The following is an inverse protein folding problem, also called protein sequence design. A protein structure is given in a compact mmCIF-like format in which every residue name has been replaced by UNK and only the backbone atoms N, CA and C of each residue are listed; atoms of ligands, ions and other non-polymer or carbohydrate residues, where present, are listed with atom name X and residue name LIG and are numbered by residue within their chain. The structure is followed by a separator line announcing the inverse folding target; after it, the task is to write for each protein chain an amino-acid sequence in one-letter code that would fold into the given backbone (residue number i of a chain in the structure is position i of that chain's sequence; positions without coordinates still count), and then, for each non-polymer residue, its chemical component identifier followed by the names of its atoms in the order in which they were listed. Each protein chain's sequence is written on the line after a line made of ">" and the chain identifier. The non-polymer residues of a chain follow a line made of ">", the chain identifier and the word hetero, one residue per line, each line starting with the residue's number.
data_IF_111611260772
#
_entry.id   IF_111611260772
#
_cell.length_a   1.000
_cell.length_b   1.000
_cell.length_c   1.000
_cell.angle_alpha   90.00
_cell.angle_beta   90.00
_cell.angle_gamma   90.00
#
_symmetry.space_group_name_H-M   'P 1'
#
loop_
_entity.id
_entity.type
_entity.pdbx_description
1 polymer ?
#
# COMPACT_ATOMS: atom_id res chain seq x y z
N UNK A 1 -7.48 -16.24 10.57
CA UNK A 1 -6.39 -16.85 11.80
C UNK A 1 -5.81 -15.50 12.28
N UNK A 2 -5.48 -14.77 13.77
CA UNK A 2 -5.07 -13.68 13.77
C UNK A 2 -3.62 -13.37 14.04
N UNK A 3 -3.06 -13.46 13.99
CA UNK A 3 -1.57 -12.81 13.63
C UNK A 3 -1.15 -10.83 14.08
N UNK A 4 0.09 -10.78 14.61
CA UNK A 4 0.72 -9.51 15.51
C UNK A 4 1.65 -9.06 13.78
N UNK A 5 1.90 -7.95 13.18
CA UNK A 5 2.56 -7.25 12.08
C UNK A 5 2.46 -6.21 12.77
N UNK A 6 4.08 -5.97 12.78
CA UNK A 6 4.69 -4.68 13.46
C UNK A 6 3.65 -3.99 14.11
N UNK A 7 3.30 -4.84 15.38
CA UNK A 7 2.32 -4.46 16.47
C UNK A 7 0.42 -4.67 16.00
N UNK A 8 0.40 -4.73 14.83
CA UNK A 8 -0.83 -4.41 14.51
C UNK A 8 -1.36 -6.11 14.33
N UNK A 9 -3.23 -5.50 15.04
CA UNK A 9 -3.49 -6.99 14.86
C UNK A 9 -4.09 -7.29 13.23
N UNK A 10 -3.64 -8.16 12.63
CA UNK A 10 -3.94 -8.38 11.71
C UNK A 10 -4.59 -10.04 11.51
N UNK A 11 -5.90 -10.01 10.48
CA UNK A 11 -6.02 -11.41 10.32
C UNK A 11 -5.89 -12.24 8.50
N UNK A 12 -5.48 -13.14 9.02
CA UNK A 12 -4.97 -14.09 7.61
C UNK A 12 -6.50 -14.71 7.19
N UNK A 13 -7.08 -13.73 6.13
CA UNK A 13 -8.64 -13.75 5.38
C UNK A 13 -8.31 -14.98 4.39
N UNK A 14 -7.36 -15.24 3.48
CA UNK A 14 -6.95 -16.81 3.01
C UNK A 14 -5.42 -16.61 2.17
N UNK A 15 -5.22 -18.36 2.09
CA UNK A 15 -4.25 -18.91 2.09
C UNK A 15 -4.36 -19.67 0.23
N UNK A 16 -3.89 -19.07 -0.61
CA UNK A 16 -4.04 -19.75 -1.92
C UNK A 16 -3.03 -20.43 -2.35
N UNK A 17 -2.33 -21.63 -2.92
CA UNK A 17 -1.72 -21.65 -3.83
C UNK A 17 -2.38 -21.10 -5.22
N UNK A 18 -0.98 -19.98 -5.90
CA UNK A 18 -1.13 -19.45 -6.83
C UNK A 18 -0.37 -20.42 -8.08
N UNK A 19 -0.98 -20.39 -9.49
CA UNK A 19 -1.19 -21.38 -10.41
C UNK A 19 -0.65 -20.41 -11.56
N UNK A 20 0.93 -20.37 -11.82
CA UNK A 20 0.93 -19.27 -13.27
C UNK A 20 0.21 -20.21 -14.45
N UNK A 21 -0.57 -19.89 -15.02
CA UNK A 21 -1.25 -20.75 -16.29
C UNK A 21 -0.33 -20.36 -17.58
N UNK A 22 0.99 -20.89 -17.64
CA UNK A 22 1.36 -20.86 -19.05
C UNK A 22 1.84 -22.48 -19.78
N UNK A 23 0.59 -23.32 -20.56
CA UNK A 23 0.77 -23.99 -20.67
C UNK A 23 2.13 -25.71 -20.90
N UNK A 24 2.69 -25.05 -19.55
CA UNK A 24 3.37 -26.05 -19.43
C UNK A 24 3.39 -27.04 -18.27
N UNK A 25 2.78 -28.36 -18.15
CA UNK A 25 2.74 -29.63 -16.78
C UNK A 25 1.71 -29.36 -16.26
N UNK A 26 1.09 -30.57 -15.88
CA UNK A 26 0.19 -30.47 -14.60
C UNK A 26 0.51 -30.13 -13.60
N UNK A 27 1.43 -30.00 -13.33
CA UNK A 27 2.22 -29.59 -11.52
C UNK A 27 2.90 -28.32 -11.06
N UNK A 28 2.56 -27.34 -11.94
CA UNK A 28 3.55 -26.26 -11.20
C UNK A 28 2.87 -24.82 -10.36
N UNK A 29 2.75 -25.52 -9.15
CA UNK A 29 2.69 -24.19 -8.12
C UNK A 29 3.84 -23.01 -7.95
N UNK A 30 3.30 -22.28 -8.45
CA UNK A 30 4.75 -21.31 -8.23
C UNK A 30 4.80 -20.38 -7.05
N UNK A 31 4.03 -20.14 -6.67
CA UNK A 31 4.10 -19.56 -4.95
C UNK A 31 2.79 -19.68 -4.73
N UNK A 32 2.52 -19.80 -2.80
CA UNK A 32 1.97 -19.30 -1.90
C UNK A 32 1.38 -17.91 -1.68
N UNK A 33 0.02 -17.63 -1.85
CA UNK A 33 -0.26 -16.36 -1.74
C UNK A 33 -1.40 -16.48 -0.54
N UNK A 34 -0.66 -15.44 0.20
CA UNK A 34 -1.00 -14.81 1.75
C UNK A 34 -1.83 -13.68 1.82
N UNK A 35 -3.25 -13.50 2.44
CA UNK A 35 -3.44 -12.41 2.14
C UNK A 35 -4.07 -11.48 4.01
N UNK A 36 -3.70 -10.47 4.22
CA UNK A 36 -3.68 -9.84 5.29
C UNK A 36 -4.91 -9.03 5.38
N UNK A 37 -5.75 -9.06 6.73
CA UNK A 37 -6.95 -7.70 6.29
C UNK A 37 -6.55 -7.32 7.91
N UNK A 38 -7.00 -6.02 8.05
CA UNK A 38 -7.20 -5.22 9.18
C UNK A 38 -8.71 -4.72 9.43
N UNK A 39 -9.10 -4.91 10.69
CA UNK A 39 -10.41 -4.27 11.25
C UNK A 39 -10.56 -2.66 10.78
N UNK A 40 -9.44 -2.53 11.00
CA UNK A 40 -9.22 -0.67 10.78
C UNK A 40 -7.99 -0.61 10.25
N UNK A 41 -7.92 0.67 8.89
CA UNK A 41 -7.28 1.22 8.03
C UNK A 41 -5.37 1.34 8.89
N UNK A 42 -4.84 0.40 8.56
CA UNK A 42 -2.68 0.55 8.90
C UNK A 42 -2.90 1.74 7.41
N UNK A 43 -2.38 2.67 8.67
CA UNK A 43 -1.69 3.49 7.15
C UNK A 43 -2.57 4.40 5.73
N UNK A 44 -2.52 3.24 4.53
CA UNK A 44 -3.46 3.90 3.72
C UNK A 44 -4.21 2.24 3.13
N UNK A 45 -4.03 1.43 3.90
CA UNK A 45 -4.53 -0.05 3.60
C UNK A 45 -5.23 -0.57 4.95
N UNK A 46 -6.50 -1.46 4.07
CA UNK A 46 -7.05 -2.35 4.82
C UNK A 46 -6.83 -3.59 4.77
N UNK A 47 -6.11 -4.05 3.70
CA UNK A 47 -5.63 -5.30 3.71
C UNK A 47 -4.19 -5.33 2.44
N UNK A 48 -3.66 -6.57 2.58
CA UNK A 48 -2.82 -6.79 1.32
C UNK A 48 -2.08 -8.46 1.18
N UNK A 49 -1.20 -8.68 -0.08
CA UNK A 49 -1.08 -9.94 -0.21
C UNK A 49 0.61 -10.03 -0.26
N UNK A 50 0.56 -11.16 0.56
CA UNK A 50 2.30 -11.34 0.11
C UNK A 50 2.33 -12.86 -0.11
N UNK A 51 3.35 -13.29 -1.18
CA UNK A 51 3.54 -14.27 -1.92
C UNK A 51 4.64 -15.01 -1.01
N UNK A 52 4.54 -16.34 -1.33
CA UNK A 52 5.93 -17.12 0.00
C UNK A 52 6.11 -18.53 -1.46
N UNK A 53 7.42 -18.92 -1.20
CA UNK A 53 7.72 -19.41 -2.14
C UNK A 53 6.93 -21.49 -1.53
N UNK A 54 6.65 -21.93 -2.28
CA UNK A 54 6.01 -23.07 -2.35
C UNK A 54 7.06 -24.56 -1.66
N UNK A 55 7.24 -24.46 -0.72
CA UNK A 55 7.94 -25.78 -0.51
C UNK A 55 7.24 -26.14 0.70
N UNK A 56 7.50 -27.39 0.98
CA UNK A 56 6.82 -27.95 2.78
C UNK A 56 7.91 -27.61 3.84
N UNK A 57 6.51 -26.52 4.84
CA UNK A 57 6.83 -25.58 5.85
C UNK A 57 6.33 -26.59 7.40
N UNK A 58 7.25 -26.65 8.27
CA UNK A 58 6.19 -27.27 9.75
C UNK A 58 5.22 -25.68 9.61
N UNK A 59 4.07 -26.46 10.41
CA UNK A 59 3.23 -24.99 10.75
C UNK A 59 3.83 -24.11 11.44
N UNK A 60 4.83 -24.01 12.73
CA UNK A 60 5.88 -22.70 12.93
C UNK A 60 6.57 -22.15 11.85
N UNK A 61 7.47 -23.13 11.11
CA UNK A 61 7.96 -22.28 10.24
C UNK A 61 7.37 -21.28 9.19
N UNK A 62 6.04 -21.64 8.29
CA UNK A 62 5.06 -21.11 8.29
C UNK A 62 4.13 -20.16 8.77
N UNK A 63 4.14 -19.80 10.10
CA UNK A 63 3.72 -19.04 10.50
C UNK A 63 5.33 -17.63 10.43
N UNK A 64 6.04 -18.18 10.51
CA UNK A 64 7.30 -17.28 10.77
C UNK A 64 7.60 -16.50 9.42
N UNK A 65 7.34 -17.44 8.43
CA UNK A 65 7.70 -17.08 6.93
C UNK A 65 6.62 -15.81 6.76
N UNK A 66 5.13 -16.03 7.19
CA UNK A 66 4.18 -15.34 6.39
C UNK A 66 4.41 -14.24 7.46
N UNK A 67 4.65 -13.93 8.75
CA UNK A 67 4.76 -13.06 9.99
C UNK A 67 6.10 -11.71 9.03
N UNK A 68 7.46 -12.67 8.99
CA UNK A 68 8.55 -11.77 8.29
C UNK A 68 8.02 -11.81 7.13
N UNK A 69 7.54 -12.00 5.84
CA UNK A 69 6.74 -11.35 4.85
C UNK A 69 5.77 -10.42 5.09
N UNK A 70 4.99 -10.66 6.11
CA UNK A 70 4.10 -9.76 6.43
C UNK A 70 4.42 -8.32 6.97
N UNK A 71 5.44 -8.12 7.65
CA UNK A 71 6.03 -7.40 8.10
C UNK A 71 6.93 -6.24 7.39
N UNK A 72 7.67 -7.14 6.69
CA UNK A 72 8.40 -6.46 5.23
C UNK A 72 7.67 -5.49 4.30
N UNK A 73 6.36 -6.14 3.72
CA UNK A 73 5.55 -5.71 3.23
C UNK A 73 4.39 -4.34 4.12
N UNK A 74 4.16 -4.78 4.71
CA UNK A 74 3.63 -3.97 5.43
C UNK A 74 4.13 -2.21 6.13
N UNK A 75 5.48 -2.68 6.37
CA UNK A 75 6.52 -1.36 6.49
C UNK A 75 6.94 -1.10 5.09
N UNK A 76 6.50 -1.47 4.48
CA UNK A 76 6.97 -0.68 2.67
C UNK A 76 5.48 -0.33 2.42
N UNK A 77 4.53 -0.57 2.64
CA UNK A 77 3.17 0.34 2.36
C UNK A 77 3.42 1.59 3.43
N UNK A 78 3.81 1.47 4.27
CA UNK A 78 3.74 2.66 5.43
C UNK A 78 4.51 3.46 4.88
N UNK A 79 5.87 3.43 4.34
CA UNK A 79 6.92 3.97 3.85
C UNK A 79 6.26 4.73 2.65
N UNK A 80 5.93 4.65 1.74
CA UNK A 80 5.31 4.53 0.24
C UNK A 80 4.34 5.08 0.92
N UNK A 81 3.03 5.33 1.88
CA UNK A 81 2.35 6.00 2.05
C UNK A 81 2.74 7.45 2.54
N UNK A 82 3.68 7.08 3.95
CA UNK A 82 4.97 8.86 4.27
C UNK A 82 5.73 9.77 2.84
N UNK A 83 5.89 8.54 2.03
CA UNK A 83 6.54 9.61 0.80
C UNK A 83 5.47 10.06 -0.02
N UNK A 84 4.28 9.54 -0.01
CA UNK A 84 2.82 10.52 -1.19
C UNK A 84 2.53 11.06 -0.36
N UNK A 85 2.56 10.89 0.90
CA UNK A 85 2.16 12.33 2.08
C UNK A 85 2.64 13.51 1.52
N UNK A 86 4.00 13.33 1.83
CA UNK A 86 5.20 14.22 1.39
C UNK A 86 5.40 14.98 0.42
N UNK A 87 4.87 14.33 -0.90
CA UNK A 87 4.78 14.78 -1.83
C UNK A 87 3.50 15.76 -2.23
N UNK A 88 2.59 15.22 -1.43
CA UNK A 88 1.15 16.10 -1.58
C UNK A 88 1.12 17.27 -1.24
N UNK A 89 1.25 17.87 0.21
CA UNK A 89 2.06 18.39 1.39
C UNK A 89 3.17 19.78 -0.04
N UNK A 90 3.61 19.36 -0.16
CA UNK A 90 4.77 19.68 -1.46
C UNK A 90 4.02 20.55 -2.89
N UNK A 91 3.16 19.72 -2.77
CA UNK A 91 2.24 19.97 -4.61
C UNK A 91 1.63 21.17 -3.66
N UNK A 92 0.20 20.67 -2.78
CA UNK A 92 -0.40 21.84 -2.21
C UNK A 92 0.30 23.00 -2.05
N UNK A 93 1.67 23.07 -1.20
CA UNK A 93 2.19 24.01 -0.94
C UNK A 93 2.68 25.50 -2.33
N UNK A 94 2.94 24.82 -3.02
CA UNK A 94 3.35 25.28 -4.60
C UNK A 94 1.65 25.40 -5.02
N UNK A 95 0.74 25.18 -5.43
CA UNK A 95 -0.46 25.46 -5.61
C UNK A 95 -0.85 26.43 -5.03
N UNK A 96 -0.82 26.79 -3.73
CA UNK A 96 -1.20 27.69 -2.78
C UNK A 96 0.20 29.18 -3.15
N UNK A 97 1.06 29.03 -3.31
CA UNK A 97 1.96 30.44 -3.70
C UNK A 97 1.80 30.54 -5.27
N UNK A 98 1.76 29.53 -6.04
CA UNK A 98 0.84 29.89 -7.47
C UNK A 98 -0.38 30.64 -7.62
N UNK A 99 -1.23 30.38 -6.72
CA UNK A 99 -2.59 30.89 -6.45
C UNK A 99 -2.75 32.42 -6.14
N UNK A 100 -1.48 32.68 -5.06
CA UNK A 100 -1.35 34.18 -4.79
C UNK A 100 -0.32 34.74 -5.58
N UNK A 101 0.29 34.30 -6.09
CA UNK A 101 1.03 35.00 -7.57
C UNK A 101 0.24 35.92 -8.20
N UNK A 102 -1.07 34.81 -9.06
CA UNK A 102 -1.42 34.63 -9.55
C UNK A 102 -2.75 35.85 -9.54
N UNK A 103 -3.24 35.57 -8.42
CA UNK A 103 -4.07 36.80 -7.40
C UNK A 103 -3.50 38.13 -7.53
N UNK A 104 -2.27 38.25 -6.90
CA UNK A 104 -1.49 39.55 -7.21
C UNK A 104 -1.21 40.02 -8.59
N UNK A 105 -1.27 39.39 -9.34
CA UNK A 105 -0.88 39.62 -10.90
C UNK A 105 -2.15 40.17 -11.18
N UNK A 106 -3.34 39.65 -10.86
CA UNK A 106 -4.55 39.66 -11.28
C UNK A 106 -4.74 40.83 -10.52
N UNK A 107 -5.06 41.18 -9.41
CA UNK A 107 -5.19 42.94 -8.72
C UNK A 107 -4.61 43.47 -10.07
N UNK A 108 -3.48 43.55 -10.07
CA UNK A 108 -2.28 44.47 -10.78
C UNK A 108 -2.75 44.83 -12.40
N UNK A 109 -3.25 43.73 -13.05
CA UNK A 109 -3.77 44.03 -13.89
C UNK A 109 -4.95 44.26 -14.21
N UNK A 110 -5.67 44.55 -13.33
CA UNK A 110 -6.92 44.77 -13.76
C UNK A 110 -7.97 44.17 -13.94
N UNK A 111 -7.60 42.32 -13.91
CA UNK A 111 -8.14 41.40 -15.06
C UNK A 111 -9.04 40.65 -13.77
N UNK A 112 -10.14 40.53 -13.98
CA UNK A 112 -11.13 39.57 -13.09
C UNK A 112 -10.88 38.37 -12.77
N UNK A 113 -10.64 37.45 -11.77
CA UNK A 113 -10.20 36.46 -11.85
C UNK A 113 -10.83 35.08 -11.30
N UNK A 114 -11.20 34.27 -11.35
CA UNK A 114 -12.04 33.16 -11.48
C UNK A 114 -11.71 32.01 -10.60
N UNK A 115 -11.31 31.85 -9.74
CA UNK A 115 -10.53 30.91 -8.84
C UNK A 115 -11.45 29.41 -9.07
N UNK A 116 -11.03 28.66 -9.95
CA UNK A 116 -11.89 27.45 -9.98
C UNK A 116 -11.24 26.25 -8.43
N UNK A 117 -12.13 26.74 -7.71
CA UNK A 117 -12.25 25.64 -6.26
C UNK A 117 -13.10 24.23 -7.07
N UNK A 118 -12.32 23.55 -7.49
CA UNK A 118 -12.58 21.97 -7.16
C UNK A 118 -11.49 21.74 -6.64
#
# INVERSE_FOLDING_TARGET
>A
MKIKLLGYEAEVEWISPKQTSSFVSHDSIESIGVWFTFDEPVSSTIGFGIEIPPREYTEEEFKRVIIAGGERALQGIIDQHKKEKLAAEKRDEQRKKLNKLVADLGEKLDIPFRLNTK
#
